data_IF_796321220813
#
_entry.id   IF_796321220813
#
_cell.length_a   1.000
_cell.length_b   1.000
_cell.length_c   1.000
_cell.angle_alpha   90.00
_cell.angle_beta   90.00
_cell.angle_gamma   90.00
#
_symmetry.space_group_name_H-M   'P 1'
#
loop_
_entity.id
_entity.type
_entity.pdbx_description
1 polymer ?
#
# COMPACT_ATOMS: atom_id res chain seq x y z
N UNK A 1 -13.39 0.98 -27.26
CA UNK A 1 -13.24 2.66 -26.24
C UNK A 1 -13.15 2.70 -25.06
N UNK A 2 -14.17 1.76 -24.48
CA UNK A 2 -14.44 1.72 -23.15
C UNK A 2 -13.10 1.11 -22.59
N UNK A 3 -12.74 -0.08 -23.24
CA UNK A 3 -11.60 -1.11 -22.84
C UNK A 3 -10.41 0.10 -22.62
N UNK A 4 -10.39 0.62 -23.67
CA UNK A 4 -9.17 1.86 -23.58
C UNK A 4 -9.09 2.73 -22.39
N UNK A 5 -9.95 3.44 -22.05
CA UNK A 5 -10.33 3.97 -20.41
C UNK A 5 -9.68 3.10 -19.39
N UNK A 6 -10.53 2.72 -19.42
CA UNK A 6 -10.21 1.00 -18.13
C UNK A 6 -8.69 0.72 -18.03
N UNK A 7 -7.68 0.30 -19.47
CA UNK A 7 -6.81 0.68 -18.55
C UNK A 7 -5.75 1.86 -18.79
N UNK A 8 -5.95 2.64 -18.90
CA UNK A 8 -5.65 3.96 -18.33
C UNK A 8 -5.92 4.57 -17.59
N UNK A 9 -7.33 4.10 -16.49
CA UNK A 9 -7.16 4.42 -15.26
C UNK A 9 -6.57 3.38 -14.52
N UNK A 10 -6.25 2.32 -14.60
CA UNK A 10 -5.60 1.19 -13.82
C UNK A 10 -3.68 1.48 -13.91
N UNK A 11 -3.62 1.95 -14.59
CA UNK A 11 -1.85 2.42 -14.88
C UNK A 11 -1.93 3.79 -14.39
N UNK A 12 -2.81 4.64 -14.12
CA UNK A 12 -2.63 5.66 -13.69
C UNK A 12 -2.65 5.65 -11.69
N UNK A 13 -3.54 4.75 -11.66
CA UNK A 13 -3.55 4.25 -9.83
C UNK A 13 -2.32 3.73 -9.78
N UNK A 14 -1.79 2.65 -10.41
CA UNK A 14 -0.57 2.09 -10.12
C UNK A 14 0.70 2.94 -10.05
N UNK A 15 0.85 4.04 -10.89
CA UNK A 15 1.48 5.05 -11.02
C UNK A 15 1.82 5.80 -9.34
N UNK A 16 0.40 6.09 -8.94
CA UNK A 16 0.02 7.11 -7.94
C UNK A 16 0.61 6.43 -7.04
N UNK A 17 0.17 4.92 -6.89
CA UNK A 17 0.07 4.04 -5.62
C UNK A 17 2.03 3.77 -5.79
N UNK A 18 2.67 3.99 -7.01
CA UNK A 18 4.50 3.61 -6.66
C UNK A 18 4.93 5.05 -6.47
N UNK A 19 4.68 6.26 -6.47
CA UNK A 19 5.06 7.37 -6.38
C UNK A 19 4.73 7.85 -4.78
N UNK A 20 3.41 7.55 -4.05
CA UNK A 20 3.62 7.44 -2.90
C UNK A 20 4.47 6.45 -1.95
N UNK A 21 4.34 5.19 -2.47
CA UNK A 21 5.46 3.86 -1.81
C UNK A 21 6.73 4.29 -2.14
N UNK A 22 7.28 5.00 -2.75
CA UNK A 22 8.63 5.40 -3.31
C UNK A 22 9.10 6.61 -2.80
N UNK A 23 7.95 7.99 -2.74
CA UNK A 23 8.26 8.79 -2.64
C UNK A 23 7.83 9.72 -1.25
N UNK A 24 6.97 8.82 -0.32
CA UNK A 24 6.76 8.94 0.78
C UNK A 24 8.01 9.90 1.52
N UNK A 25 8.90 8.72 2.16
CA UNK A 25 10.02 9.37 2.62
C UNK A 25 10.79 10.30 2.74
N UNK A 26 10.98 10.90 1.44
CA UNK A 26 11.58 12.28 0.85
C UNK A 26 10.52 12.97 1.09
N UNK A 27 9.81 12.83 0.55
CA UNK A 27 8.67 14.07 1.21
C UNK A 27 8.53 14.09 2.57
N UNK A 28 8.94 13.20 3.88
CA UNK A 28 8.87 13.05 4.71
C UNK A 28 10.09 14.15 5.03
N UNK A 29 11.58 13.60 4.62
CA UNK A 29 12.48 14.66 4.51
C UNK A 29 12.12 15.74 4.28
N UNK A 30 12.02 16.29 3.58
CA UNK A 30 11.88 17.32 2.54
C UNK A 30 11.06 18.26 3.73
N UNK A 31 10.15 17.64 4.46
CA UNK A 31 8.92 18.29 5.06
C UNK A 31 9.95 19.06 6.13
N UNK A 32 10.60 18.20 6.84
CA UNK A 32 11.26 18.51 7.98
C UNK A 32 12.28 19.78 7.73
N UNK A 33 13.22 19.26 6.46
CA UNK A 33 14.01 20.71 6.26
C UNK A 33 13.64 21.72 6.36
N UNK A 34 12.43 21.65 5.46
CA UNK A 34 11.70 23.52 5.44
C UNK A 34 10.48 23.67 6.53
N UNK A 35 11.14 23.41 7.66
CA UNK A 35 10.35 23.51 9.25
C UNK A 35 8.84 23.79 8.86
N UNK A 36 7.82 22.29 8.15
CA UNK A 36 6.86 22.46 8.25
C UNK A 36 6.40 21.04 9.18
N UNK A 37 7.00 19.97 9.21
CA UNK A 37 7.59 19.27 10.12
C UNK A 37 8.48 19.60 11.31
N UNK A 38 7.79 20.45 12.54
CA UNK A 38 8.81 20.46 13.46
C UNK A 38 9.89 19.33 13.97
N UNK A 39 9.86 18.43 13.54
CA UNK A 39 10.25 16.92 14.05
C UNK A 39 12.02 17.22 13.80
N UNK A 40 12.51 17.27 14.78
CA UNK A 40 14.38 16.84 14.76
C UNK A 40 14.75 15.85 14.44
N UNK A 41 15.66 15.07 13.90
CA UNK A 41 16.48 14.20 13.80
C UNK A 41 15.75 12.61 12.94
N UNK A 42 16.83 12.07 12.11
CA UNK A 42 16.71 11.38 11.42
C UNK A 42 16.45 10.27 11.91
N UNK A 43 16.16 9.54 13.17
CA UNK A 43 15.55 8.38 13.69
C UNK A 43 14.16 8.33 13.66
N UNK A 44 13.90 10.03 14.32
CA UNK A 44 12.42 10.08 14.13
C UNK A 44 11.38 10.18 13.06
N UNK A 45 12.19 11.02 12.20
CA UNK A 45 11.99 10.56 10.63
C UNK A 45 11.50 9.44 10.07
N UNK A 46 12.75 8.76 10.15
CA UNK A 46 12.82 7.08 9.63
C UNK A 46 11.42 6.35 10.60
N UNK A 47 11.24 6.46 11.93
CA UNK A 47 10.45 6.42 12.47
C UNK A 47 8.93 6.67 11.57
N UNK A 48 8.41 7.76 11.18
CA UNK A 48 7.59 8.13 10.87
C UNK A 48 7.16 7.36 9.60
N UNK A 49 8.52 7.55 8.87
CA UNK A 49 8.25 7.23 7.40
C UNK A 49 7.85 6.02 7.01
N UNK A 50 8.69 4.83 8.26
CA UNK A 50 8.09 3.67 8.28
C UNK A 50 6.32 3.45 8.65
N UNK A 51 6.05 4.12 9.65
CA UNK A 51 4.64 3.98 10.17
C UNK A 51 3.79 4.00 9.20
N UNK A 52 4.20 5.21 8.13
CA UNK A 52 2.92 5.99 7.12
C UNK A 52 3.48 5.02 5.97
N UNK A 53 4.20 4.37 5.88
CA UNK A 53 4.79 3.19 4.79
C UNK A 53 4.11 1.84 4.93
N UNK A 54 4.53 1.76 6.11
CA UNK A 54 3.31 0.41 7.17
C UNK A 54 2.15 -0.08 6.53
N UNK A 55 1.59 1.77 7.22
CA UNK A 55 -0.02 1.77 7.28
C UNK A 55 -0.12 1.43 6.01
N UNK A 56 0.06 2.16 4.94
CA UNK A 56 -0.47 2.62 3.54
C UNK A 56 -0.65 1.27 3.09
N UNK A 57 0.55 0.24 3.01
CA UNK A 57 0.87 -1.33 2.44
C UNK A 57 -0.19 -1.64 3.31
N UNK A 58 -0.18 -1.91 4.73
CA UNK A 58 -1.83 -2.53 4.73
C UNK A 58 -2.80 -2.32 4.97
N UNK A 59 -3.08 -1.09 5.08
CA UNK A 59 -4.19 -0.82 4.87
C UNK A 59 -4.69 -0.89 3.34
N UNK A 60 -3.91 0.19 2.23
CA UNK A 60 -4.60 -0.81 1.24
C UNK A 60 -4.65 -2.33 0.65
N UNK A 61 -4.06 -3.04 1.69
CA UNK A 61 -4.08 -4.64 1.26
C UNK A 61 -5.90 -4.83 1.78
N UNK A 62 -6.31 -4.80 3.06
CA UNK A 62 -7.22 -4.29 3.78
C UNK A 62 -8.26 -3.71 3.12
N UNK A 63 -8.01 -2.67 2.48
CA UNK A 63 -9.34 -2.03 1.56
C UNK A 63 -9.64 -2.76 0.20
N UNK A 64 -8.78 -3.67 -0.45
CA UNK A 64 -8.80 -4.46 -1.44
C UNK A 64 -9.53 -5.62 -1.07
N UNK A 65 -9.61 -6.30 0.14
CA UNK A 65 -9.71 -7.32 0.91
C UNK A 65 -11.45 -7.22 1.15
N UNK A 66 -12.14 -5.75 1.53
CA UNK A 66 -13.07 -5.30 1.68
C UNK A 66 -14.13 -5.25 0.45
N UNK A 67 -13.21 -4.61 -0.91
CA UNK A 67 -13.64 -4.62 -1.63
C UNK A 67 -14.74 -5.62 -2.32
N UNK A 68 -13.32 -7.01 -2.79
CA UNK A 68 -13.57 -8.15 -3.13
C UNK A 68 -14.36 -9.04 -2.04
N UNK A 69 -14.44 -9.12 -0.77
CA UNK A 69 -15.44 -9.23 -0.09
C UNK A 69 -17.00 -8.83 -0.45
N UNK A 70 -17.24 -7.81 -0.12
CA UNK A 70 -18.25 -7.40 -0.50
C UNK A 70 -18.94 -7.71 -1.72
N UNK A 71 -17.92 -7.52 -2.86
CA UNK A 71 -18.78 -8.43 -4.19
C UNK A 71 -18.96 -9.52 -4.14
N UNK A 72 -17.88 -10.47 -3.31
CA UNK A 72 -18.47 -12.09 -3.06
C UNK A 72 -19.85 -12.20 -1.86
N UNK A 73 -19.86 -11.49 -0.93
CA UNK A 73 -21.38 -11.20 0.05
C UNK A 73 -22.45 -10.33 -1.02
N UNK A 74 -22.23 -10.25 -1.94
CA UNK A 74 -23.58 -9.77 -3.02
C UNK A 74 -24.12 -10.55 -3.40
N UNK A 75 -23.53 -12.20 -3.38
CA UNK A 75 -24.05 -12.97 -4.36
C UNK A 75 -24.62 -13.70 -2.88
N UNK A 76 -24.53 -13.27 -1.84
CA UNK A 76 -25.45 -14.14 -0.27
C UNK A 76 -26.77 -13.16 -0.48
N UNK A 77 -27.85 -14.22 -1.30
CA UNK A 77 -29.17 -12.84 -1.45
C UNK A 77 -29.97 -13.71 -0.02
N UNK A 78 -29.74 -14.42 0.68
CA UNK A 78 -30.60 -14.66 1.78
C UNK A 78 -29.86 -14.29 2.82
N UNK A 79 -28.65 -13.83 3.20
CA UNK A 79 -28.11 -13.23 4.06
C UNK A 79 -27.25 -14.22 5.12
N UNK A 80 -27.09 -15.49 4.67
CA UNK A 80 -26.65 -16.37 6.10
C UNK A 80 -25.33 -16.75 5.95
N UNK A 81 -24.64 -16.01 5.33
CA UNK A 81 -23.08 -15.45 4.91
C UNK A 81 -22.30 -17.64 4.03
N UNK A 82 -23.34 -18.16 3.76
CA UNK A 82 -23.14 -19.48 3.31
C UNK A 82 -23.28 -19.05 1.39
N UNK A 83 -22.90 -20.07 0.64
CA UNK A 83 -23.68 -19.78 -0.51
C UNK A 83 -24.73 -21.06 -0.91
N UNK A 84 -25.82 -21.26 -0.86
CA UNK A 84 -26.92 -22.35 -1.60
C UNK A 84 -26.99 -22.65 -2.66
N UNK A 85 -27.39 -23.59 -3.33
CA UNK A 85 -26.88 -24.47 -4.63
C UNK A 85 -27.74 -23.42 -5.55
N UNK A 86 -28.53 -22.36 -5.51
CA UNK A 86 -28.86 -21.20 -6.02
C UNK A 86 -28.35 -20.00 -6.40
N UNK A 87 -27.84 -19.70 -5.69
CA UNK A 87 -26.54 -18.47 -5.35
C UNK A 87 -25.15 -18.88 -5.85
N UNK A 88 -24.79 -20.31 -6.13
CA UNK A 88 -23.61 -20.85 -6.79
C UNK A 88 -23.65 -20.62 -8.18
N UNK A 89 -23.84 -19.11 -8.57
CA UNK A 89 -23.29 -19.16 -10.41
C UNK A 89 -22.38 -19.09 -10.45
N UNK A 90 -22.02 -19.21 -12.01
CA UNK A 90 -21.09 -19.02 -12.69
C UNK A 90 -20.14 -17.48 -12.14
N UNK A 91 -21.11 -16.36 -11.89
CA UNK A 91 -20.37 -15.18 -11.74
C UNK A 91 -19.78 -15.24 -10.33
N UNK A 92 -20.41 -16.12 -9.29
CA UNK A 92 -20.46 -15.75 -8.25
C UNK A 92 -18.56 -17.04 -7.12
N UNK A 93 -18.58 -18.12 -8.29
CA UNK A 93 -17.73 -19.15 -8.75
C UNK A 93 -15.90 -17.73 -9.18
N UNK A 94 -16.44 -17.17 -9.72
CA UNK A 94 -14.96 -16.16 -10.55
C UNK A 94 -15.16 -15.10 -9.35
N UNK A 95 -15.97 -14.44 -8.58
CA UNK A 95 -15.95 -13.85 -7.52
C UNK A 95 -15.02 -14.15 -6.26
N UNK A 96 -15.36 -15.87 -5.53
CA UNK A 96 -15.14 -16.42 -5.30
C UNK A 96 -13.51 -16.78 -5.49
N UNK A 97 -12.86 -17.27 -6.50
CA UNK A 97 -11.44 -17.48 -7.16
C UNK A 97 -10.47 -15.99 -7.10
N UNK A 98 -11.58 -14.71 -7.49
CA UNK A 98 -10.64 -13.24 -7.21
C UNK A 98 -10.38 -13.23 -5.41
N UNK A 99 -11.60 -13.51 -5.03
CA UNK A 99 -11.04 -13.41 -2.77
C UNK A 99 -9.82 -14.62 -2.81
N UNK A 100 -10.04 -15.71 -3.09
CA UNK A 100 -9.24 -16.86 -2.56
C UNK A 100 -7.81 -16.76 -2.89
N UNK A 101 -7.94 -16.73 -4.15
CA UNK A 101 -6.36 -16.32 -4.88
C UNK A 101 -5.11 -15.47 -4.85
N UNK A 102 -6.04 -14.76 -3.97
CA UNK A 102 -5.08 -13.63 -3.63
C UNK A 102 -4.28 -13.65 -2.25
N UNK A 103 -3.16 -14.21 -1.93
CA UNK A 103 -2.57 -14.44 -0.66
C UNK A 103 -1.57 -13.53 -0.14
N UNK A 104 -1.72 -12.56 -1.37
CA UNK A 104 -0.66 -10.88 -0.86
C UNK A 104 -1.51 -10.30 -0.34
N UNK A 105 -2.75 -10.15 0.24
CA UNK A 105 -3.77 -9.78 1.32
C UNK A 105 -3.45 -10.29 2.35
N UNK A 106 -3.34 -11.68 2.63
CA UNK A 106 -3.29 -12.16 3.85
C UNK A 106 -1.97 -11.87 4.66
N UNK A 107 -0.69 -11.91 3.64
CA UNK A 107 0.54 -11.95 4.26
C UNK A 107 0.65 -10.39 4.32
N UNK A 108 0.16 -9.38 3.82
CA UNK A 108 0.53 -8.14 3.88
C UNK A 108 1.31 -7.88 5.04
N UNK A 109 0.96 -7.47 6.31
CA UNK A 109 1.08 -7.10 7.68
C UNK A 109 2.30 -8.12 7.44
N UNK A 110 2.74 -8.85 7.45
CA UNK A 110 4.16 -9.66 7.51
C UNK A 110 5.26 -9.06 6.29
N UNK A 111 4.52 -9.44 5.08
CA UNK A 111 5.85 -8.67 3.73
C UNK A 111 5.55 -6.52 3.78
N UNK A 112 5.18 -6.29 4.33
CA UNK A 112 4.28 -4.97 4.16
C UNK A 112 5.68 -4.23 5.33
N UNK A 113 5.81 -4.95 6.71
CA UNK A 113 6.24 -4.99 8.09
C UNK A 113 8.52 -4.74 7.58
N UNK A 114 8.47 -6.10 7.06
CA UNK A 114 9.65 -6.26 6.10
C UNK A 114 10.10 -5.43 5.28
N UNK A 115 8.97 -5.06 4.11
CA UNK A 115 9.64 -4.06 2.88
C UNK A 115 9.85 -2.69 3.79
N UNK A 116 8.29 -2.30 4.50
CA UNK A 116 8.79 -1.00 5.22
C UNK A 116 10.09 -0.69 5.89
N UNK A 117 10.54 -1.85 6.78
CA UNK A 117 11.97 -1.80 7.36
C UNK A 117 12.98 -1.23 6.48
N UNK A 118 13.31 -2.41 5.66
CA UNK A 118 14.31 -2.31 5.05
C UNK A 118 14.05 -1.20 3.95
N UNK A 119 13.51 -1.18 3.24
CA UNK A 119 13.32 0.46 2.27
C UNK A 119 13.25 1.48 3.52
N UNK A 120 13.07 1.70 4.08
CA UNK A 120 13.05 3.28 4.85
C UNK A 120 14.71 3.15 5.68
N UNK A 121 15.21 2.07 6.20
CA UNK A 121 16.29 2.08 6.75
C UNK A 121 17.35 2.28 5.56
N UNK A 122 17.27 1.89 4.41
CA UNK A 122 18.00 2.10 3.55
C UNK A 122 17.94 3.47 2.70
N UNK A 123 16.71 4.03 2.65
CA UNK A 123 16.63 5.86 2.46
C UNK A 123 17.68 6.86 3.65
N UNK A 124 17.19 6.13 4.33
CA UNK A 124 17.66 6.70 5.88
C UNK A 124 19.02 6.93 5.78
N UNK A 125 19.55 6.20 5.69
CA UNK A 125 21.05 5.37 5.90
C UNK A 125 21.94 6.50 4.29
N UNK A 126 21.51 6.60 3.31
CA UNK A 126 21.61 7.23 2.22
C UNK A 126 21.94 8.62 2.54
N UNK A 127 20.59 9.10 2.83
CA UNK A 127 20.55 10.55 3.72
C UNK A 127 21.47 10.91 4.67
N UNK A 128 21.72 10.03 5.68
CA UNK A 128 22.85 10.06 6.03
C UNK A 128 24.29 10.74 5.94
N UNK A 129 24.57 8.97 4.83
CA UNK A 129 25.78 9.48 4.26
C UNK A 129 25.77 10.10 3.34
N UNK A 130 24.75 10.79 2.59
CA UNK A 130 24.90 12.01 1.98
C UNK A 130 25.16 13.21 2.42
N UNK A 131 24.41 13.67 4.01
CA UNK A 131 24.51 14.77 4.63
C UNK A 131 25.82 14.52 5.20
N UNK A 132 26.32 13.58 5.29
CA UNK A 132 27.95 13.68 5.87
C UNK A 132 28.85 13.98 4.83
N UNK A 133 28.83 13.12 4.07
CA UNK A 133 29.72 13.14 3.17
C UNK A 133 30.00 14.60 1.60
N UNK A 134 28.29 14.91 1.29
CA UNK A 134 28.54 16.07 0.21
C UNK A 134 27.57 16.97 1.11
N UNK A 135 27.53 17.25 1.96
CA UNK A 135 26.92 18.67 2.67
C UNK A 135 28.18 19.44 3.89
N UNK A 136 28.89 18.72 4.55
CA UNK A 136 29.39 18.77 4.80
C UNK A 136 31.26 19.44 4.36
N UNK A 137 31.36 19.14 3.25
CA UNK A 137 32.09 19.65 2.08
C UNK A 137 31.93 21.07 1.61
N UNK A 138 30.96 21.26 1.15
CA UNK A 138 30.15 22.24 0.77
C UNK A 138 30.06 23.28 2.32
#
# INVERSE_FOLDING_TARGET
>A
MLAALGVQTVQIEAILYLLFLFGSPFIIYVLSRVNVLPIKGLGKLAGISFAVLYIFIVGSAEFADYQLKQELDSFDLDGDGSFSSNEFTPEAEEAMNRYIQDTGRTFAPITGFIFSSIYVGLVFIFIRLFNKYVLKNT
#
